data_IF_274702587166
#
_entry.id   IF_274702587166
#
_cell.length_a   1.000
_cell.length_b   1.000
_cell.length_c   1.000
_cell.angle_alpha   90.00
_cell.angle_beta   90.00
_cell.angle_gamma   90.00
#
_symmetry.space_group_name_H-M   'P 1'
#
loop_
_entity.id
_entity.type
_entity.pdbx_description
1 polymer ?
#
# COMPACT_ATOMS: atom_id res chain seq x y z
N UNK A 1 16.18 -8.32 -34.49
CA UNK A 1 15.30 -7.10 -33.55
C UNK A 1 16.77 -6.95 -32.73
N UNK A 2 17.37 -5.87 -32.11
CA UNK A 2 18.10 -6.27 -31.27
C UNK A 2 17.43 -6.24 -30.00
N UNK A 3 17.82 -7.18 -28.77
CA UNK A 3 17.25 -7.87 -27.44
C UNK A 3 17.70 -6.21 -26.66
N UNK A 4 16.50 -5.75 -26.52
CA UNK A 4 16.17 -4.55 -25.22
C UNK A 4 17.02 -5.40 -23.94
N UNK A 5 17.87 -4.58 -23.62
CA UNK A 5 18.24 -4.53 -22.97
C UNK A 5 17.69 -4.61 -21.21
N UNK A 6 18.18 -5.72 -20.40
CA UNK A 6 17.22 -5.99 -19.07
C UNK A 6 16.92 -4.78 -18.39
N UNK A 7 17.94 -3.77 -18.02
CA UNK A 7 18.22 -2.42 -17.45
C UNK A 7 17.13 -1.23 -17.99
N UNK A 8 17.42 -1.65 -19.28
CA UNK A 8 16.28 -0.39 -20.73
C UNK A 8 15.08 -1.17 -20.18
N UNK A 9 14.81 -1.87 -19.98
CA UNK A 9 13.24 -2.51 -19.89
C UNK A 9 12.73 -2.39 -18.43
N UNK A 10 13.63 -2.29 -17.56
CA UNK A 10 13.60 -1.76 -16.51
C UNK A 10 13.48 -0.57 -15.80
N UNK A 11 13.93 0.63 -16.43
CA UNK A 11 14.17 1.73 -16.48
C UNK A 11 12.92 2.93 -16.82
N UNK A 12 12.41 1.29 -18.02
CA UNK A 12 11.07 1.58 -18.96
C UNK A 12 9.56 1.60 -17.68
N UNK A 13 10.01 0.84 -17.20
CA UNK A 13 8.69 0.01 -15.91
C UNK A 13 9.00 1.05 -15.28
N UNK A 14 9.86 1.73 -15.05
CA UNK A 14 9.89 2.69 -13.24
C UNK A 14 9.45 4.02 -14.18
N UNK A 15 9.39 4.85 -15.04
CA UNK A 15 9.20 5.57 -16.38
C UNK A 15 7.58 5.27 -15.97
N UNK A 16 7.14 4.49 -16.23
CA UNK A 16 5.35 4.28 -16.85
C UNK A 16 4.95 4.22 -15.34
N UNK A 17 5.34 3.40 -14.20
CA UNK A 17 5.05 3.21 -13.00
C UNK A 17 4.55 4.63 -12.42
N UNK A 18 6.10 5.36 -12.17
CA UNK A 18 5.92 6.58 -11.69
C UNK A 18 4.93 7.62 -12.05
N UNK A 19 5.28 7.69 -13.57
CA UNK A 19 4.05 8.32 -14.04
C UNK A 19 2.44 8.13 -14.02
N UNK A 20 2.47 6.32 -13.96
CA UNK A 20 0.96 6.59 -14.01
C UNK A 20 0.81 6.69 -12.21
N UNK A 21 1.43 6.27 -11.28
CA UNK A 21 1.71 6.58 -9.51
C UNK A 21 0.94 8.43 -9.88
N UNK A 22 1.87 9.04 -10.09
CA UNK A 22 1.17 10.64 -10.40
C UNK A 22 -0.35 10.83 -10.63
N UNK A 23 -0.28 10.38 -12.46
CA UNK A 23 -1.52 10.51 -12.87
C UNK A 23 -2.46 10.35 -11.54
N UNK A 24 -2.98 8.85 -11.30
CA UNK A 24 -3.76 8.31 -10.31
C UNK A 24 -3.89 9.55 -9.32
N UNK A 25 -2.40 9.84 -8.47
CA UNK A 25 -2.79 10.64 -7.35
C UNK A 25 -3.43 11.78 -7.80
N UNK A 26 -3.38 12.23 -8.91
CA UNK A 26 -3.86 13.58 -9.02
C UNK A 26 -5.41 13.89 -9.81
N UNK A 27 -5.84 12.37 -10.14
CA UNK A 27 -7.22 12.32 -11.22
C UNK A 27 -7.99 11.22 -10.47
N UNK A 28 -7.65 10.44 -9.36
CA UNK A 28 -8.13 9.63 -8.67
C UNK A 28 -8.03 8.62 -9.38
N UNK A 29 -8.34 7.07 -9.03
CA UNK A 29 -8.66 5.92 -10.30
C UNK A 29 -9.17 6.03 -11.88
N UNK A 30 -10.81 5.93 -11.41
CA UNK A 30 -12.05 6.52 -12.59
C UNK A 30 -11.03 7.67 -13.47
N UNK A 31 -10.41 8.85 -13.01
CA UNK A 31 -10.39 10.37 -13.87
C UNK A 31 -8.73 9.73 -14.22
N UNK A 32 -8.43 8.53 -13.92
CA UNK A 32 -7.30 8.70 -14.86
C UNK A 32 -7.16 7.53 -16.08
N UNK A 33 -7.64 8.49 -17.39
CA UNK A 33 -8.15 7.87 -18.13
C UNK A 33 -6.57 7.89 -19.28
N UNK A 34 -6.85 6.89 -20.28
CA UNK A 34 -5.66 6.56 -20.92
C UNK A 34 -4.68 7.89 -21.48
N UNK A 35 -5.53 8.87 -22.38
CA UNK A 35 -5.21 10.60 -22.35
C UNK A 35 -3.88 11.01 -21.32
N UNK A 36 -4.77 10.80 -20.16
CA UNK A 36 -4.20 11.46 -19.18
C UNK A 36 -2.92 10.87 -18.36
N UNK A 37 -3.08 9.07 -18.71
CA UNK A 37 -1.64 7.85 -18.40
C UNK A 37 -1.03 8.83 -19.36
N UNK A 38 -1.01 8.67 -20.86
CA UNK A 38 -0.15 9.28 -21.50
C UNK A 38 0.85 10.18 -21.77
N UNK A 39 0.00 11.38 -20.87
CA UNK A 39 0.24 12.85 -21.19
C UNK A 39 1.06 12.65 -19.61
N UNK A 40 1.18 11.97 -18.82
CA UNK A 40 1.66 12.01 -17.37
C UNK A 40 3.46 11.40 -17.60
N UNK A 41 3.17 10.57 -17.82
CA UNK A 41 4.22 9.19 -18.17
C UNK A 41 4.73 9.57 -19.46
N UNK A 42 4.72 10.41 -20.43
CA UNK A 42 5.35 11.25 -21.88
C UNK A 42 5.29 9.87 -22.68
N UNK A 43 4.75 9.48 -23.04
CA UNK A 43 4.99 7.99 -23.65
C UNK A 43 3.48 7.54 -24.19
N UNK A 44 3.24 7.19 -25.70
CA UNK A 44 2.38 6.51 -26.25
C UNK A 44 1.76 5.08 -25.86
N UNK A 45 0.38 4.88 -25.41
CA UNK A 45 -0.09 4.39 -26.18
C UNK A 45 0.31 2.89 -26.04
N UNK A 46 0.59 2.54 -27.42
CA UNK A 46 1.47 1.36 -27.63
C UNK A 46 3.02 0.93 -26.30
N UNK A 47 3.83 1.79 -26.68
CA UNK A 47 5.04 1.94 -25.41
C UNK A 47 4.15 1.49 -24.42
N UNK A 48 3.33 1.98 -23.48
CA UNK A 48 3.14 1.82 -22.32
C UNK A 48 2.39 0.21 -22.16
N UNK A 49 1.22 0.31 -23.20
CA UNK A 49 0.10 -1.15 -22.91
C UNK A 49 1.07 -2.21 -23.60
N UNK A 50 2.76 -2.53 -24.03
CA UNK A 50 2.72 -3.13 -24.58
C UNK A 50 3.65 -4.07 -23.03
N UNK A 51 4.13 -3.36 -21.77
CA UNK A 51 4.12 -3.58 -20.88
C UNK A 51 3.04 -3.99 -19.69
N UNK A 52 1.80 -2.78 -19.97
CA UNK A 52 0.79 -3.48 -18.67
C UNK A 52 -0.13 -3.56 -19.97
N UNK A 53 -0.91 -4.82 -19.27
CA UNK A 53 -2.50 -5.32 -20.40
C UNK A 53 -3.58 -3.70 -20.45
N UNK A 54 -3.76 -2.95 -19.09
CA UNK A 54 -4.46 -2.21 -18.94
C UNK A 54 -4.34 -1.62 -17.51
N UNK A 55 -5.29 0.02 -17.18
CA UNK A 55 -5.26 0.52 -16.32
C UNK A 55 -5.20 -0.07 -14.80
N UNK A 56 -5.90 -1.17 -14.84
CA UNK A 56 -6.20 -1.94 -13.80
C UNK A 56 -4.95 -2.85 -12.98
N UNK A 57 -4.12 -3.52 -14.70
CA UNK A 57 -2.83 -4.06 -14.00
C UNK A 57 -1.69 -2.89 -13.98
N UNK A 58 -1.56 -1.79 -14.32
CA UNK A 58 -0.69 -0.86 -13.70
C UNK A 58 -1.26 -0.21 -12.26
N UNK A 59 -2.36 -0.31 -12.00
CA UNK A 59 -2.83 0.23 -10.74
C UNK A 59 -2.70 -1.01 -9.54
N UNK A 60 -2.84 -2.37 -10.18
CA UNK A 60 -2.25 -3.17 -9.46
C UNK A 60 -0.89 -3.69 -9.25
N UNK A 61 -0.03 -3.56 -10.07
CA UNK A 61 1.30 -3.55 -9.91
C UNK A 61 1.91 -2.40 -8.68
N UNK A 62 1.36 -1.25 -9.07
CA UNK A 62 1.80 -0.06 -8.28
C UNK A 62 1.01 -0.45 -6.49
N UNK A 63 0.03 -0.80 -6.45
CA UNK A 63 -0.13 -1.67 -5.05
C UNK A 63 0.31 -2.57 -4.45
N UNK A 64 1.01 -3.77 -5.47
CA UNK A 64 1.79 -4.77 -5.20
C UNK A 64 3.19 -4.35 -4.54
N UNK A 65 3.38 -3.21 -5.09
CA UNK A 65 4.97 -3.04 -4.47
C UNK A 65 5.06 -2.00 -3.64
N UNK A 66 3.31 -1.26 -3.31
CA UNK A 66 2.82 -0.42 -1.90
C UNK A 66 2.98 -1.69 -0.93
N UNK A 67 2.61 -2.52 -0.92
CA UNK A 67 2.04 -3.63 -0.13
C UNK A 67 3.37 -4.17 0.44
N UNK A 68 4.27 -4.62 -0.55
CA UNK A 68 5.37 -5.04 -0.34
C UNK A 68 5.77 -4.64 0.34
N UNK A 69 6.28 -3.19 0.31
CA UNK A 69 7.09 -1.85 0.97
C UNK A 69 6.45 -2.12 2.52
N UNK A 70 4.80 -1.94 2.58
CA UNK A 70 4.34 -1.58 4.01
C UNK A 70 5.20 -2.90 4.89
N UNK A 71 4.58 -3.90 3.85
CA UNK A 71 4.31 -5.76 4.99
C UNK A 71 5.92 -5.79 5.51
N UNK A 72 7.13 -5.27 4.61
CA UNK A 72 8.52 -5.54 5.17
C UNK A 72 8.98 -4.40 6.04
N UNK A 73 7.97 -3.05 6.27
CA UNK A 73 8.48 -1.84 6.93
C UNK A 73 7.57 -2.93 8.09
N UNK A 74 6.46 -3.71 8.15
CA UNK A 74 5.77 -4.54 9.46
C UNK A 74 6.77 -5.29 10.14
N UNK A 75 7.15 -6.45 8.94
CA UNK A 75 7.96 -7.16 9.31
C UNK A 75 8.66 -7.21 10.29
N UNK A 76 9.71 -6.06 9.51
CA UNK A 76 11.49 -5.62 10.28
C UNK A 76 10.92 -4.56 11.69
N UNK A 77 9.88 -3.78 11.45
CA UNK A 77 10.38 -2.48 12.12
C UNK A 77 9.14 -2.73 13.07
N UNK A 78 8.25 -3.24 13.10
CA UNK A 78 6.96 -3.46 13.77
C UNK A 78 5.51 -2.07 13.41
N UNK A 79 4.86 -2.30 14.09
CA UNK A 79 3.94 -0.56 14.43
C UNK A 79 4.04 0.71 13.61
N UNK A 80 5.04 0.95 14.48
CA UNK A 80 5.67 2.21 15.00
C UNK A 80 5.94 2.68 13.42
N UNK A 81 7.00 2.21 13.06
CA UNK A 81 7.98 2.34 12.19
C UNK A 81 6.63 2.74 10.80
N UNK A 82 5.66 1.55 10.42
CA UNK A 82 4.93 1.18 9.63
C UNK A 82 3.65 2.51 9.77
N UNK A 83 3.14 3.05 10.90
CA UNK A 83 2.12 4.04 11.72
C UNK A 83 3.03 5.54 11.01
N UNK A 84 4.32 5.65 11.16
CA UNK A 84 4.79 6.99 10.64
C UNK A 84 5.43 6.76 8.85
N UNK A 85 5.46 5.53 8.50
CA UNK A 85 5.47 5.72 7.58
C UNK A 85 4.21 6.36 6.68
N UNK A 86 3.10 5.65 6.83
CA UNK A 86 1.62 5.57 6.36
C UNK A 86 1.42 7.24 6.51
N UNK A 87 1.51 7.76 7.65
CA UNK A 87 1.76 9.59 8.31
C UNK A 87 2.50 10.04 7.14
N UNK A 88 3.92 9.64 6.85
CA UNK A 88 4.08 10.57 5.44
C UNK A 88 4.16 10.10 4.13
N UNK A 89 3.02 9.48 3.78
CA UNK A 89 2.61 9.19 2.87
C UNK A 89 1.69 10.36 1.63
N UNK A 90 1.81 10.32 0.83
CA UNK A 90 1.16 11.18 -0.62
C UNK A 90 -0.25 11.19 -0.17
N UNK A 91 -1.15 11.44 0.71
CA UNK A 91 -2.96 11.71 0.88
C UNK A 91 -3.57 11.66 -0.45
N UNK A 92 -2.98 12.40 -1.51
CA UNK A 92 -3.51 11.98 -2.59
C UNK A 92 -3.37 10.35 -2.74
N UNK A 93 -2.65 9.94 -3.02
CA UNK A 93 -1.96 8.84 -3.53
C UNK A 93 -2.98 7.26 -2.72
N UNK A 94 -2.77 7.81 -1.42
CA UNK A 94 -3.58 6.75 -0.20
C UNK A 94 -5.28 7.08 -0.73
N UNK A 95 -5.69 8.15 -1.22
CA UNK A 95 -6.69 8.29 -1.52
C UNK A 95 -7.36 7.76 -2.39
N UNK A 96 -6.76 7.35 -3.77
CA UNK A 96 -6.83 6.20 -4.68
C UNK A 96 -7.76 4.63 -4.45
N UNK A 97 -6.82 4.70 -2.93
CA UNK A 97 -6.96 3.29 -2.57
C UNK A 97 -8.37 3.05 -1.90
N UNK A 98 -8.95 4.19 -1.35
CA UNK A 98 -10.33 4.47 -0.19
C UNK A 98 -11.33 4.42 -1.93
N UNK A 99 -11.03 5.00 -2.84
CA UNK A 99 -11.95 4.41 -3.92
C UNK A 99 -11.84 3.08 -4.93
N UNK A 100 -10.91 2.73 -4.81
CA UNK A 100 -10.68 1.47 -5.57
C UNK A 100 -11.47 0.67 -4.58
N UNK A 101 -11.30 0.60 -3.12
CA UNK A 101 -12.56 -0.25 -2.61
C UNK A 101 -13.53 -0.13 -2.87
N UNK A 102 -14.24 1.04 -3.45
CA UNK A 102 -16.02 1.04 -4.11
C UNK A 102 -15.81 -0.28 -5.11
N UNK A 103 -14.75 -0.37 -5.82
CA UNK A 103 -14.65 -1.65 -6.74
C UNK A 103 -14.80 -2.91 -6.33
N UNK A 104 -13.84 -2.95 -4.79
CA UNK A 104 -13.46 -4.27 -4.79
C UNK A 104 -15.16 -4.90 -4.05
N UNK A 105 -16.00 -3.87 -3.50
CA UNK A 105 -17.48 -4.42 -3.55
C UNK A 105 -18.06 -4.74 -4.15
N UNK A 106 -17.88 -3.95 -5.81
CA UNK A 106 -19.00 -4.19 -6.50
C UNK A 106 -18.81 -5.12 -7.64
N UNK A 107 -17.27 -5.60 -7.86
CA UNK A 107 -16.60 -6.52 -8.91
C UNK A 107 -16.20 -7.30 -8.51
N UNK A 108 -16.64 -8.71 -8.29
CA UNK A 108 -16.31 -9.99 -7.54
C UNK A 108 -14.48 -10.49 -7.97
N UNK A 109 -14.96 -10.30 -9.79
CA UNK A 109 -13.28 -10.71 -10.15
C UNK A 109 -11.89 -9.75 -10.04
N UNK A 110 -12.33 -8.29 -10.51
CA UNK A 110 -11.35 -6.98 -9.45
C UNK A 110 -11.06 -7.51 -7.84
N UNK A 111 -12.53 -8.02 -6.94
CA UNK A 111 -11.95 -8.42 -5.80
C UNK A 111 -10.90 -9.70 -5.61
N UNK A 112 -11.44 -10.26 -6.35
CA UNK A 112 -10.32 -11.93 -6.96
C UNK A 112 -8.94 -11.19 -7.06
N UNK A 113 -8.82 -10.66 -7.87
CA UNK A 113 -7.66 -10.30 -8.44
C UNK A 113 -6.72 -9.52 -7.51
N UNK A 114 -7.20 -8.37 -6.64
CA UNK A 114 -6.75 -7.58 -5.86
C UNK A 114 -6.01 -8.96 -4.32
N UNK A 115 -7.19 -9.51 -4.34
CA UNK A 115 -6.84 -10.75 -3.17
C UNK A 115 -5.53 -11.60 -3.50
N UNK A 116 -5.45 -11.56 -4.71
CA UNK A 116 -4.17 -12.09 -5.62
C UNK A 116 -2.53 -11.49 -5.48
N UNK A 117 -2.91 -10.19 -5.62
CA UNK A 117 -1.81 -8.95 -5.80
C UNK A 117 -1.38 -8.81 -4.95
N UNK A 118 -2.11 -8.54 -3.65
CA UNK A 118 -2.08 -7.81 -2.19
C UNK A 118 -1.96 -9.09 -1.13
N UNK A 119 -1.84 -10.13 -1.48
CA UNK A 119 -2.11 -11.24 -0.65
C UNK A 119 -0.31 -10.92 0.42
N UNK A 120 -0.73 -10.53 1.98
CA UNK A 120 -0.23 -10.38 2.90
C UNK A 120 0.08 -11.40 3.50
N UNK A 121 1.24 -11.46 4.53
CA UNK A 121 2.11 -12.72 4.84
C UNK A 121 0.98 -13.08 6.05
N UNK A 122 0.96 -14.12 6.72
CA UNK A 122 0.69 -15.11 7.88
C UNK A 122 0.45 -14.31 9.00
N UNK A 123 -0.63 -13.42 9.60
CA UNK A 123 -0.04 -12.97 10.90
C UNK A 123 0.53 -13.24 11.60
N UNK A 124 0.57 -14.77 11.77
CA UNK A 124 0.92 -15.61 12.87
C UNK A 124 2.69 -16.05 13.03
N UNK A 125 3.41 -15.59 11.60
CA UNK A 125 4.74 -15.32 11.58
C UNK A 125 5.45 -13.97 11.45
N UNK A 126 4.48 -13.30 11.93
CA UNK A 126 4.65 -11.85 11.56
C UNK A 126 5.91 -11.25 13.04
N UNK A 127 6.22 -9.80 12.72
CA UNK A 127 6.67 -9.32 13.93
C UNK A 127 6.05 -8.93 15.13
N UNK A 128 4.81 -8.98 15.28
CA UNK A 128 3.87 -9.42 16.33
C UNK A 128 4.41 -10.52 17.09
N UNK A 129 4.12 -11.66 16.89
CA UNK A 129 4.44 -12.97 16.89
C UNK A 129 5.91 -12.92 17.53
N UNK A 130 6.66 -12.40 17.06
CA UNK A 130 8.07 -12.64 17.57
C UNK A 130 7.88 -11.68 18.79
N UNK A 131 8.03 -10.68 18.72
CA UNK A 131 7.56 -9.73 20.22
C UNK A 131 6.74 -10.17 21.00
N UNK A 132 5.87 -11.22 20.83
CA UNK A 132 4.66 -11.60 22.00
C UNK A 132 5.60 -12.92 22.32
N UNK A 133 6.50 -13.50 21.69
CA UNK A 133 7.32 -15.01 22.00
C UNK A 133 8.79 -14.40 22.62
N UNK A 134 9.02 -13.59 22.53
CA UNK A 134 10.00 -12.51 23.21
C UNK A 134 9.90 -12.30 24.52
N UNK A 135 8.87 -11.80 25.06
CA UNK A 135 8.17 -11.25 26.09
C UNK A 135 8.37 -9.65 26.27
N UNK A 136 8.37 -9.23 24.63
CA UNK A 136 8.26 -8.13 24.78
C UNK A 136 7.34 -7.10 24.52
N UNK A 137 5.94 -8.38 24.03
CA UNK A 137 4.71 -7.33 24.33
C UNK A 137 4.01 -8.31 24.83
N UNK A 138 2.90 -7.44 25.56
CA UNK A 138 2.05 -8.42 26.25
C UNK A 138 1.43 -10.05 25.80
N UNK A 139 1.26 -10.66 26.83
CA UNK A 139 0.95 -12.30 26.35
C UNK A 139 -0.23 -12.30 26.19
N UNK A 140 -1.07 -11.70 27.65
CA UNK A 140 -2.12 -11.55 28.13
C UNK A 140 -3.61 -11.11 27.01
N UNK A 141 -3.38 -10.86 25.85
CA UNK A 141 -4.32 -11.06 24.85
C UNK A 141 -3.87 -11.53 23.98
N UNK A 142 -4.62 -12.20 23.11
CA UNK A 142 -4.37 -13.39 21.89
C UNK A 142 -3.79 -12.04 20.77
N UNK A 143 -2.74 -13.01 19.87
CA UNK A 143 -1.71 -12.23 18.71
C UNK A 143 -2.91 -11.91 17.69
N UNK A 144 -4.62 -12.85 17.70
CA UNK A 144 -4.91 -12.27 16.16
C UNK A 144 -5.97 -11.01 16.74
N UNK A 145 -6.23 -11.00 18.42
CA UNK A 145 -7.15 -9.28 19.00
C UNK A 145 -5.60 -8.48 19.06
N UNK A 146 -4.69 -8.18 19.05
CA UNK A 146 -3.85 -7.40 18.92
C UNK A 146 -2.97 -7.36 17.50
N UNK A 147 -3.20 -8.45 16.80
CA UNK A 147 -2.92 -7.79 15.37
C UNK A 147 -4.37 -7.14 14.81
N UNK A 148 -5.59 -7.41 15.13
CA UNK A 148 -6.82 -6.77 14.35
C UNK A 148 -7.06 -5.23 15.09
N UNK A 149 -6.67 -5.16 16.37
CA UNK A 149 -6.48 -3.57 17.13
C UNK A 149 -5.42 -2.87 15.72
N UNK A 150 -3.93 -3.22 16.21
CA UNK A 150 -3.44 -2.65 15.54
C UNK A 150 -3.63 -2.44 13.90
N UNK A 151 -3.91 -2.89 12.97
CA UNK A 151 -4.73 -3.57 11.44
C UNK A 151 -5.86 -2.36 11.37
N UNK A 152 -6.64 -2.33 12.65
CA UNK A 152 -7.34 -1.10 12.38
C UNK A 152 -7.38 0.19 12.63
N UNK A 153 -6.26 0.31 13.66
CA UNK A 153 -5.65 1.53 14.06
C UNK A 153 -4.72 2.29 12.94
N UNK A 154 -4.46 1.58 11.42
CA UNK A 154 -3.49 1.63 10.74
C UNK A 154 -4.23 1.82 9.60
N UNK A 155 -5.44 1.56 9.41
CA UNK A 155 -6.72 1.72 8.47
C UNK A 155 -6.87 3.17 9.25
N UNK A 156 -7.24 3.39 10.38
CA UNK A 156 -8.16 4.86 10.36
C UNK A 156 -6.65 6.11 10.23
N UNK A 157 -5.18 5.37 10.26
CA UNK A 157 -4.16 6.56 10.24
C UNK A 157 -4.66 6.93 8.40
N UNK A 158 -4.79 6.12 8.15
CA UNK A 158 -4.77 5.78 6.30
C UNK A 158 -6.27 7.21 5.84
N UNK A 159 -7.23 6.61 6.64
CA UNK A 159 -8.94 7.58 6.87
C UNK A 159 -8.33 9.08 6.83
N UNK A 160 -7.32 9.24 7.75
CA UNK A 160 -7.48 10.46 8.63
C UNK A 160 -6.28 11.68 7.16
N UNK A 161 -5.32 10.57 7.11
CA UNK A 161 -4.48 11.48 5.96
C UNK A 161 -5.06 11.94 4.85
N UNK A 162 -6.30 11.03 4.66
CA UNK A 162 -6.98 11.56 3.31
C UNK A 162 -8.00 12.26 3.37
N UNK A 163 -9.12 12.49 4.66
CA UNK A 163 -9.99 13.62 4.34
C UNK A 163 -8.98 14.82 4.73
N UNK A 164 -8.01 14.99 4.91
CA UNK A 164 -7.24 16.27 5.43
C UNK A 164 -6.79 16.69 6.44
N UNK A 165 -6.85 15.78 7.47
CA UNK A 165 -6.91 16.02 9.29
C UNK A 165 -5.28 16.31 9.27
N UNK A 166 -5.17 17.57 9.92
CA UNK A 166 -3.60 17.32 10.36
C UNK A 166 -3.54 16.38 11.21
N UNK A 167 -2.60 14.82 11.39
CA UNK A 167 -2.15 13.51 11.98
C UNK A 167 -0.69 14.24 12.43
N UNK A 168 -0.93 14.05 13.90
CA UNK A 168 0.52 13.89 14.42
C UNK A 168 0.30 12.34 14.68
N UNK A 169 0.90 11.77 14.83
CA UNK A 169 1.04 10.35 14.54
C UNK A 169 1.72 9.46 16.16
N UNK A 170 2.82 10.55 16.07
CA UNK A 170 3.48 10.23 17.57
C UNK A 170 2.26 10.02 19.17
N UNK A 171 1.75 10.69 19.41
CA UNK A 171 0.49 10.68 20.72
C UNK A 171 0.24 9.05 20.20
N UNK A 172 -0.11 8.42 19.00
CA UNK A 172 -0.84 7.24 18.59
C UNK A 172 0.05 6.36 18.86
N UNK A 173 1.91 6.54 18.71
CA UNK A 173 2.81 5.50 18.49
C UNK A 173 2.79 5.80 20.13
N UNK A 174 2.79 6.45 20.24
CA UNK A 174 3.35 6.20 22.25
C UNK A 174 1.89 5.68 23.11
N UNK A 175 0.94 5.64 22.54
CA UNK A 175 -0.85 5.21 22.99
C UNK A 175 -0.16 3.67 23.20
N UNK A 176 -0.14 3.64 21.86
CA UNK A 176 0.41 2.14 21.30
C UNK A 176 1.21 1.38 22.13
N UNK A 177 2.47 1.79 21.97
CA UNK A 177 3.44 1.43 23.05
C UNK A 177 3.06 1.38 23.91
N UNK A 178 2.70 2.10 24.89
CA UNK A 178 2.53 1.42 26.58
C UNK A 178 1.35 0.73 26.44
N UNK A 179 0.18 0.45 25.55
CA UNK A 179 -0.95 -0.63 25.07
C UNK A 179 -0.07 -1.87 25.32
N UNK A 180 1.08 -1.93 24.59
CA UNK A 180 1.84 -3.41 24.38
C UNK A 180 2.90 -3.95 25.08
N UNK A 181 3.04 -2.95 26.34
CA UNK A 181 4.12 -2.94 27.00
C UNK A 181 3.42 -4.80 28.34
N UNK A 182 4.76 -4.85 28.51
CA UNK A 182 4.52 -6.41 28.95
C UNK A 182 4.12 -6.27 30.43
N UNK A 183 2.55 -7.19 30.82
CA UNK A 183 2.16 -7.19 32.08
C UNK A 183 2.44 -8.17 33.08
#
# INVERSE_FOLDING_TARGET
MPKVSAEYAEARREQILGGARRCFARWGYEGATVPRLEREIGLSHGAIFNYYRSKLDLFFELARRDHARFDAIWQEQGFEALARAIAHEDPAWLGVYLEFHRLLRTDAAIARRWRKAVAMHAPEAGWLAREQAAGRIRGDITHQALFSFLHTLLNGLVLARTSGAELDVEPIVTLVRETLEPR
#
